data_IF_726216730735
#
_entry.id   IF_726216730735
#
_cell.length_a   1.000
_cell.length_b   1.000
_cell.length_c   1.000
_cell.angle_alpha   90.00
_cell.angle_beta   90.00
_cell.angle_gamma   90.00
#
_symmetry.space_group_name_H-M   'P 1'
#
loop_
_entity.id
_entity.type
_entity.pdbx_description
1 polymer ?
#
# COMPACT_ATOMS: atom_id res chain seq x y z
N UNK A 1 17.05 -0.30 1.88
CA UNK A 1 15.74 -0.83 2.88
C UNK A 1 14.73 0.55 2.99
N UNK A 2 13.91 -0.28 2.90
CA UNK A 2 12.04 0.64 2.68
C UNK A 2 12.08 0.68 3.99
N UNK A 3 12.02 1.97 3.67
CA UNK A 3 11.95 2.98 4.82
C UNK A 3 10.48 3.08 5.34
N UNK A 4 10.41 3.03 6.58
CA UNK A 4 8.58 2.74 7.37
C UNK A 4 8.22 3.89 6.84
N UNK A 5 7.61 3.43 5.93
CA UNK A 5 6.33 4.56 5.54
C UNK A 5 5.67 5.42 6.61
N UNK A 6 5.41 6.16 6.85
CA UNK A 6 5.00 7.03 7.98
C UNK A 6 3.55 7.41 7.77
N UNK A 7 2.60 7.49 7.92
CA UNK A 7 1.04 8.34 7.49
C UNK A 7 0.27 8.92 8.83
N UNK A 8 -0.63 10.00 8.11
CA UNK A 8 -1.67 10.55 9.33
C UNK A 8 -2.82 9.22 9.17
N UNK A 9 -2.77 8.69 10.61
CA UNK A 9 -4.55 7.94 10.75
C UNK A 9 -5.68 8.36 11.27
N UNK A 10 -6.93 8.76 10.80
CA UNK A 10 -7.79 9.10 11.43
C UNK A 10 -8.24 8.68 12.58
N UNK A 11 -8.33 7.37 12.51
CA UNK A 11 -8.79 6.78 13.57
C UNK A 11 -7.57 6.89 15.21
N UNK A 12 -6.10 6.41 14.81
CA UNK A 12 -5.67 7.36 15.61
C UNK A 12 -5.19 8.63 15.96
N UNK A 13 -5.84 9.77 14.74
CA UNK A 13 -4.94 11.56 15.26
C UNK A 13 -4.13 11.28 15.52
N UNK A 14 -3.14 10.64 14.73
CA UNK A 14 -1.27 10.78 14.98
C UNK A 14 -0.93 10.00 13.05
N UNK A 15 0.11 10.47 13.40
CA UNK A 15 0.98 9.60 12.54
C UNK A 15 1.60 8.33 13.19
N UNK A 16 1.36 7.35 11.76
CA UNK A 16 1.82 5.82 12.52
C UNK A 16 2.66 5.32 11.65
N UNK A 17 2.88 4.33 11.81
CA UNK A 17 3.57 3.51 10.80
C UNK A 17 2.59 2.74 9.88
N UNK A 18 2.98 2.34 8.68
CA UNK A 18 2.18 1.72 8.02
C UNK A 18 2.24 0.29 7.29
N UNK A 19 1.77 -0.50 7.14
CA UNK A 19 2.27 -1.43 6.73
C UNK A 19 1.21 -2.11 5.02
N UNK A 20 1.64 -1.83 4.14
CA UNK A 20 1.76 -2.29 2.70
C UNK A 20 1.71 -3.68 2.33
N UNK A 21 0.46 -3.82 1.86
CA UNK A 21 -0.09 -5.16 1.04
C UNK A 21 -0.26 -5.31 0.01
N UNK A 22 0.73 -5.76 -0.78
CA UNK A 22 0.64 -6.20 -2.42
C UNK A 22 -0.11 -7.21 -3.07
N UNK A 23 -1.25 -7.34 -3.47
CA UNK A 23 -1.60 -8.14 -3.85
C UNK A 23 -2.18 -8.54 -5.43
N UNK A 24 -1.81 -9.58 -5.84
CA UNK A 24 -2.11 -9.32 -7.81
C UNK A 24 -3.44 -9.56 -7.84
N UNK A 25 -4.26 -8.94 -8.96
CA UNK A 25 -5.93 -9.72 -9.18
C UNK A 25 -5.66 -9.50 -10.83
N UNK A 26 -7.06 -9.64 -11.11
CA UNK A 26 -7.11 -9.92 -12.48
C UNK A 26 -7.18 -11.32 -12.96
N UNK A 27 -7.49 -11.49 -14.43
CA UNK A 27 -6.84 -12.98 -14.52
C UNK A 27 -6.02 -13.50 -15.77
N UNK A 28 -5.39 -12.54 -15.43
CA UNK A 28 -4.11 -12.29 -15.82
C UNK A 28 -2.44 -12.32 -14.94
N UNK A 29 -3.41 -11.61 -13.75
CA UNK A 29 -2.51 -10.94 -12.53
C UNK A 29 -1.85 -9.73 -12.88
N UNK A 30 -2.83 -8.99 -14.23
CA UNK A 30 -1.45 -7.67 -15.08
C UNK A 30 -2.03 -6.36 -14.07
N UNK A 31 -3.08 -6.68 -12.75
CA UNK A 31 -2.92 -5.72 -11.82
C UNK A 31 -3.03 -6.15 -10.23
N UNK A 32 -2.42 -5.14 -9.90
CA UNK A 32 -1.98 -5.11 -8.04
C UNK A 32 -2.48 -4.12 -7.46
N UNK A 33 -3.40 -5.23 -6.51
CA UNK A 33 -4.28 -4.07 -5.71
C UNK A 33 -2.58 -3.91 -4.79
N UNK A 34 -2.48 -2.42 -4.20
CA UNK A 34 -1.81 -1.98 -3.15
C UNK A 34 -2.89 -1.38 -1.76
N UNK A 35 -2.51 -2.32 -0.84
CA UNK A 35 -3.71 -1.81 0.63
C UNK A 35 -2.39 -1.32 1.53
N UNK A 36 -2.65 -0.08 2.17
CA UNK A 36 -1.82 0.56 3.00
C UNK A 36 -2.76 0.27 4.04
N UNK A 37 -2.35 0.07 5.51
CA UNK A 37 -3.13 -0.29 6.68
C UNK A 37 -2.79 0.68 7.91
N UNK A 38 -3.21 1.20 8.79
CA UNK A 38 -2.38 1.51 10.11
C UNK A 38 -1.93 -0.19 10.79
N UNK A 39 -0.54 0.30 11.41
CA UNK A 39 0.11 -0.40 11.78
C UNK A 39 -0.90 -1.35 13.53
N UNK A 40 -1.05 0.46 13.59
CA UNK A 40 -1.80 0.38 15.29
C UNK A 40 -3.12 -0.73 15.34
N UNK A 41 -3.48 0.74 14.78
CA UNK A 41 -5.62 0.10 14.47
C UNK A 41 -6.08 -0.61 13.49
N UNK A 42 -5.25 -1.28 12.75
CA UNK A 42 -5.53 -2.15 11.29
C UNK A 42 -6.54 -1.32 10.01
N UNK A 43 -6.47 -0.19 10.43
CA UNK A 43 -7.47 0.81 9.49
C UNK A 43 -7.00 1.11 8.04
N UNK A 44 -7.80 0.43 7.18
CA UNK A 44 -7.08 0.88 5.94
C UNK A 44 -7.08 2.20 5.69
N UNK A 45 -6.22 3.16 5.20
CA UNK A 45 -5.67 4.40 5.17
C UNK A 45 -6.10 4.75 3.27
N UNK A 46 -5.53 3.63 2.57
CA UNK A 46 -5.38 3.65 1.10
C UNK A 46 -5.58 2.69 0.67
N UNK A 47 -6.32 2.49 -0.99
CA UNK A 47 -6.47 1.09 -1.43
C UNK A 47 -6.74 1.58 -2.80
N UNK A 48 -5.68 1.08 -3.55
CA UNK A 48 -5.38 1.75 -5.04
C UNK A 48 -4.87 0.05 -5.74
N UNK A 49 -5.70 0.40 -6.70
CA UNK A 49 -4.74 -0.95 -8.09
C UNK A 49 -4.53 -0.78 -8.87
N UNK A 50 -3.53 -0.75 -9.85
CA UNK A 50 -2.01 -0.64 -10.40
C UNK A 50 -2.24 -1.66 -11.78
N UNK A 51 -1.49 -1.03 -12.70
CA UNK A 51 -1.42 -2.54 -13.39
C UNK A 51 0.34 -2.80 -13.23
N UNK A 52 0.65 -3.94 -12.87
CA UNK A 52 2.00 -4.83 -12.85
C UNK A 52 3.13 -4.07 -13.69
N UNK A 53 2.70 -3.70 -14.44
CA UNK A 53 3.43 -3.48 -15.40
C UNK A 53 4.27 -2.25 -15.03
N UNK A 54 3.05 -0.82 -14.77
CA UNK A 54 3.36 0.37 -13.73
C UNK A 54 4.33 -0.21 -12.35
N UNK A 55 3.95 -0.82 -11.75
CA UNK A 55 4.32 -1.01 -10.74
C UNK A 55 6.26 -1.22 -10.52
N UNK A 56 6.12 -2.23 -11.51
CA UNK A 56 7.14 -2.16 -11.64
C UNK A 56 8.52 -1.21 -12.05
N UNK A 57 8.31 -0.53 -13.09
CA UNK A 57 8.44 0.94 -13.58
C UNK A 57 8.75 1.63 -11.96
N UNK A 58 8.13 1.53 -11.21
CA UNK A 58 7.92 2.19 -9.90
C UNK A 58 9.02 1.95 -8.75
N UNK A 59 9.23 0.98 -9.25
CA UNK A 59 10.80 0.08 -8.44
C UNK A 59 12.26 0.33 -8.91
N UNK A 60 11.77 0.81 -9.64
CA UNK A 60 13.15 0.72 -10.94
C UNK A 60 14.12 2.10 -10.20
N UNK A 61 13.85 3.13 -9.98
CA UNK A 61 13.94 4.69 -9.93
C UNK A 61 14.23 5.01 -8.46
#
# INVERSE_FOLDING_TARGET
MLGAKQQWCPRCQRHVQTEQKQSYVGRQKELVKIIITCFKCRTTLSSKTTSAAALERSEEM
#
